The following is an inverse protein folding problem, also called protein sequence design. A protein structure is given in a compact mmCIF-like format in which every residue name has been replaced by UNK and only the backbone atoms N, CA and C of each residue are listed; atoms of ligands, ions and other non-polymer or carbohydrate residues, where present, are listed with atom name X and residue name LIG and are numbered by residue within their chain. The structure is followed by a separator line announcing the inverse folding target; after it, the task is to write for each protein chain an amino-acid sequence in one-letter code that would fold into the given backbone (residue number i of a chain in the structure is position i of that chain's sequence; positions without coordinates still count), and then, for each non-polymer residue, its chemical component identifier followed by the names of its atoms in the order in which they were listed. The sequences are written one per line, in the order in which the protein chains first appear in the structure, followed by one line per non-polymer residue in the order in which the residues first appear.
data_IF_346155163034
#
_entry.id   IF_346155163034
#
_cell.length_a   1.000
_cell.length_b   1.000
_cell.length_c   1.000
_cell.angle_alpha   90.00
_cell.angle_beta   90.00
_cell.angle_gamma   90.00
#
_symmetry.space_group_name_H-M   'P 1'
#
loop_
_entity.id
_entity.type
_entity.pdbx_description
1 polymer ?
#
# COMPACT_ATOMS: atom_id res chain seq x y z
N UNK A 1 -14.89 -21.15 30.97
CA UNK A 1 -13.87 -20.21 30.95
C UNK A 1 -12.27 -20.25 30.47
N UNK A 2 -12.70 -20.94 29.03
CA UNK A 2 -11.74 -21.15 28.26
C UNK A 2 -11.15 -20.00 27.05
N UNK A 3 -12.62 -19.40 26.99
CA UNK A 3 -12.71 -18.41 25.27
C UNK A 3 -12.12 -16.86 25.61
N UNK A 4 -12.35 -16.40 27.21
CA UNK A 4 -11.70 -15.09 27.12
C UNK A 4 -10.07 -14.72 27.17
N UNK A 5 -9.20 -15.62 27.99
CA UNK A 5 -8.00 -15.30 27.43
C UNK A 5 -7.45 -15.64 25.74
N UNK A 6 -8.13 -16.39 25.16
CA UNK A 6 -7.69 -16.54 24.14
C UNK A 6 -7.90 -14.76 23.25
N UNK A 7 -9.50 -14.69 23.59
CA UNK A 7 -9.66 -13.33 22.97
C UNK A 7 -8.86 -11.81 23.12
N UNK A 8 -8.35 -11.84 24.66
CA UNK A 8 -7.49 -10.95 24.87
C UNK A 8 -5.95 -10.84 24.05
N UNK A 9 -5.59 -12.29 23.99
CA UNK A 9 -4.58 -12.34 23.16
C UNK A 9 -4.91 -12.16 21.81
N UNK A 10 -5.66 -12.71 21.34
CA UNK A 10 -6.04 -11.75 19.73
C UNK A 10 -6.16 -10.13 19.48
N UNK A 11 -6.78 -9.64 20.63
CA UNK A 11 -6.71 -8.84 21.00
C UNK A 11 -5.74 -7.40 21.05
N UNK A 12 -4.94 -8.42 22.16
CA UNK A 12 -3.24 -7.51 22.46
C UNK A 12 -2.23 -7.56 20.95
N UNK A 13 -2.83 -8.71 20.21
CA UNK A 13 -2.01 -9.08 18.60
C UNK A 13 -2.79 -7.76 18.21
N UNK A 14 -3.79 -7.49 17.82
CA UNK A 14 -4.50 -6.74 16.76
C UNK A 14 -4.06 -5.38 17.16
N UNK A 15 -4.10 -4.90 18.72
CA UNK A 15 -3.19 -3.65 18.58
C UNK A 15 -2.18 -3.79 18.58
N UNK A 16 -1.44 -4.37 18.68
CA UNK A 16 0.27 -4.36 18.81
C UNK A 16 0.67 -4.31 17.29
N UNK A 17 0.02 -4.50 16.01
CA UNK A 17 0.16 -4.86 14.95
C UNK A 17 -0.77 -3.77 14.13
N UNK A 18 -1.35 -3.01 15.01
CA UNK A 18 -2.26 -1.78 14.18
C UNK A 18 -1.22 -0.30 14.88
N UNK A 19 -0.97 -0.44 15.97
CA UNK A 19 0.00 0.55 16.87
C UNK A 19 1.48 0.71 15.56
N UNK A 20 2.10 -0.57 14.98
CA UNK A 20 3.17 -0.94 14.30
C UNK A 20 2.83 -0.16 12.61
N UNK A 21 1.66 -0.57 12.09
CA UNK A 21 1.09 0.27 11.39
C UNK A 21 0.93 1.34 10.99
N UNK A 22 0.45 2.42 12.35
CA UNK A 22 0.21 3.38 12.17
C UNK A 22 2.03 4.35 12.32
N UNK A 23 2.65 3.52 13.01
CA UNK A 23 3.84 4.20 13.20
C UNK A 23 4.66 3.87 11.68
N UNK A 24 4.27 3.02 10.75
CA UNK A 24 4.85 2.94 9.69
C UNK A 24 4.49 4.37 8.83
N UNK A 25 2.91 4.39 8.86
CA UNK A 25 2.65 5.71 8.05
C UNK A 25 2.72 7.20 8.61
N UNK A 26 3.16 7.28 9.70
CA UNK A 26 3.64 8.83 10.29
C UNK A 26 5.13 9.23 10.31
N UNK A 27 5.60 8.42 10.38
CA UNK A 27 7.13 8.46 10.35
C UNK A 27 7.76 8.93 8.70
N UNK A 28 7.13 9.33 8.15
CA UNK A 28 7.94 9.87 6.67
C UNK A 28 7.93 11.57 6.96
N UNK A 29 9.69 11.64 6.87
CA UNK A 29 10.47 12.80 7.49
C UNK A 29 10.28 13.98 6.33
N UNK A 30 9.28 13.76 4.81
CA UNK A 30 9.19 14.71 4.47
C UNK A 30 8.22 15.91 4.96
N UNK A 31 7.80 15.80 6.12
CA UNK A 31 6.77 16.95 6.51
C UNK A 31 7.84 17.46 8.37
N UNK A 32 9.06 17.17 8.48
CA UNK A 32 10.06 17.70 9.64
C UNK A 32 11.04 18.67 8.70
N UNK A 33 10.83 19.89 9.12
CA UNK A 33 11.52 21.09 8.97
C UNK A 33 12.92 20.40 9.96
N UNK A 34 13.98 20.56 8.97
CA UNK A 34 15.23 21.02 9.98
C UNK A 34 15.94 19.79 11.24
N UNK A 35 15.81 18.60 10.67
CA UNK A 35 16.20 17.25 11.30
C UNK A 35 17.31 16.61 10.43
N UNK A 36 18.68 17.22 10.18
CA UNK A 36 19.63 15.87 10.01
C UNK A 36 19.57 14.13 10.54
N UNK A 37 18.62 13.58 9.90
CA UNK A 37 18.21 12.02 10.00
C UNK A 37 19.53 11.64 11.09
N UNK A 38 19.00 12.21 12.29
CA UNK A 38 20.12 11.34 13.45
C UNK A 38 19.74 9.61 12.93
N UNK A 39 20.62 8.76 13.32
CA UNK A 39 20.78 7.05 13.57
C UNK A 39 19.27 6.69 14.67
N UNK A 40 19.25 6.97 15.48
CA UNK A 40 18.10 6.79 16.39
C UNK A 40 16.58 6.75 15.79
N UNK A 41 16.40 7.84 14.58
CA UNK A 41 15.25 7.85 13.75
C UNK A 41 15.20 7.34 12.51
N UNK A 42 16.22 6.72 12.30
CA UNK A 42 16.30 5.59 10.93
C UNK A 42 15.54 4.48 11.38
N UNK A 43 16.52 3.37 12.33
CA UNK A 43 15.84 2.50 12.77
C UNK A 43 14.94 2.02 13.10
N UNK A 44 13.88 2.95 13.81
CA UNK A 44 12.32 2.73 14.26
C UNK A 44 11.39 3.05 12.35
N UNK A 45 12.10 4.09 12.18
CA UNK A 45 11.46 4.18 10.74
C UNK A 45 11.49 2.86 9.42
N UNK A 46 12.93 2.30 9.59
CA UNK A 46 12.77 1.37 8.66
C UNK A 46 12.25 0.21 9.50
N UNK A 47 12.17 0.19 10.32
CA UNK A 47 11.01 -1.52 11.31
C UNK A 47 9.33 -0.99 10.63
N UNK A 48 9.11 0.15 10.85
CA UNK A 48 7.60 0.52 10.90
C UNK A 48 6.93 0.15 9.35
N UNK A 49 8.08 1.27 8.41
CA UNK A 49 7.87 1.25 6.49
C UNK A 49 7.79 -0.46 5.83
N UNK A 50 8.95 -1.25 6.90
CA UNK A 50 8.83 -2.50 5.96
C UNK A 50 8.06 -3.33 6.73
N UNK A 51 7.51 -3.22 7.84
CA UNK A 51 6.45 -3.98 8.62
C UNK A 51 4.95 -3.62 7.61
N UNK A 52 4.62 -1.87 7.26
CA UNK A 52 3.75 -1.78 6.52
C UNK A 52 4.04 -2.44 5.09
N UNK A 53 4.82 -2.42 4.61
CA UNK A 53 4.87 -2.82 3.30
C UNK A 53 4.58 -4.42 3.00
N UNK A 54 4.69 -5.15 4.33
CA UNK A 54 4.54 -6.72 4.09
C UNK A 54 3.41 -6.96 4.41
N UNK A 55 2.67 -6.35 5.37
CA UNK A 55 0.96 -6.01 5.64
C UNK A 55 0.43 -5.80 5.09
N UNK A 56 0.54 -4.45 3.89
CA UNK A 56 0.09 -3.97 3.11
C UNK A 56 0.40 -4.80 1.65
N UNK A 57 0.75 -5.20 1.09
CA UNK A 57 1.73 -6.08 -0.14
C UNK A 57 0.51 -7.00 -0.38
N UNK A 58 -0.50 -7.66 0.04
CA UNK A 58 -1.64 -8.03 -0.46
C UNK A 58 -2.76 -7.29 -1.42
N UNK A 59 -2.72 -5.92 -0.53
CA UNK A 59 -3.65 -4.92 -0.88
C UNK A 59 -3.17 -3.98 -2.40
N UNK A 60 -1.86 -4.42 -2.72
CA UNK A 60 -1.45 -4.30 -4.16
C UNK A 60 -1.70 -4.60 -5.26
N UNK A 61 -2.94 -5.78 -4.89
CA UNK A 61 -3.26 -6.66 -6.07
C UNK A 61 -4.67 -6.07 -6.43
N UNK A 62 -5.57 -5.90 -5.55
CA UNK A 62 -6.82 -5.15 -6.00
C UNK A 62 -6.81 -3.99 -6.24
N UNK A 63 -5.66 -3.07 -5.74
CA UNK A 63 -5.29 -1.82 -5.92
C UNK A 63 -5.12 -1.66 -7.93
N UNK A 64 -3.99 -2.36 -8.01
CA UNK A 64 -3.57 -2.49 -9.69
C UNK A 64 -4.40 -2.95 -10.86
N UNK A 65 -5.54 -3.37 -10.03
CA UNK A 65 -6.68 -4.30 -10.48
C UNK A 65 -8.02 -2.84 -11.19
N UNK A 66 -7.83 -2.19 -10.18
CA UNK A 66 -8.67 -1.34 -10.23
C UNK A 66 -8.11 -0.04 -11.06
N UNK A 67 -6.70 0.06 -11.06
CA UNK A 67 -5.96 1.48 -11.31
C UNK A 67 -5.57 0.94 -12.60
N UNK A 68 -5.84 -0.15 -13.40
CA UNK A 68 -5.07 -0.63 -14.63
C UNK A 68 -6.70 -0.54 -15.31
N UNK A 69 -7.95 -1.07 -14.87
CA UNK A 69 -9.03 -0.73 -15.55
C UNK A 69 -9.43 0.46 -15.59
N UNK A 70 -9.02 1.48 -14.44
CA UNK A 70 -9.44 2.89 -14.86
C UNK A 70 -8.75 3.54 -16.09
N UNK A 71 -8.04 3.22 -16.38
CA UNK A 71 -6.99 3.35 -17.81
C UNK A 71 -7.67 3.09 -19.04
N UNK A 72 -8.62 2.30 -18.95
CA UNK A 72 -9.37 1.74 -20.64
C UNK A 72 -10.62 2.34 -20.40
N UNK A 73 -11.11 3.21 -21.71
CA UNK A 73 -11.76 3.72 -21.98
C UNK A 73 -13.49 2.51 -21.97
N UNK A 74 -12.97 1.38 -22.94
CA UNK A 74 -13.99 0.48 -23.59
C UNK A 74 -14.32 -0.46 -22.37
N UNK A 75 -15.62 -0.95 -22.36
CA UNK A 75 -16.30 -2.15 -21.34
C UNK A 75 -15.20 -3.21 -21.41
N UNK A 76 -14.37 -3.77 -23.07
CA UNK A 76 -14.12 -4.88 -23.14
C UNK A 76 -11.89 -4.81 -22.68
N UNK A 77 -11.73 -3.57 -22.87
CA UNK A 77 -10.16 -2.83 -21.97
C UNK A 77 -10.48 -3.00 -20.90
N UNK A 78 -11.14 -2.33 -20.12
CA UNK A 78 -11.35 -2.23 -18.35
C UNK A 78 -11.46 -3.30 -17.98
N UNK A 79 -12.35 -4.69 -18.62
CA UNK A 79 -12.21 -6.09 -18.43
C UNK A 79 -10.81 -6.77 -18.47
N UNK A 80 -9.96 -6.14 -19.41
CA UNK A 80 -8.59 -6.96 -19.65
C UNK A 80 -7.89 -6.22 -19.00
N UNK A 81 -8.07 -4.72 -18.12
CA UNK A 81 -7.27 -3.60 -17.19
C UNK A 81 -7.35 -4.73 -16.07
N UNK A 82 -8.62 -4.97 -15.63
CA UNK A 82 -8.46 -5.77 -14.15
C UNK A 82 -7.87 -7.26 -14.30
N UNK A 83 -8.01 -7.98 -15.54
CA UNK A 83 -7.18 -9.08 -15.05
C UNK A 83 -5.59 -9.03 -15.22
N UNK A 84 -4.98 -7.82 -16.43
CA UNK A 84 -3.47 -7.57 -16.19
C UNK A 84 -3.55 -6.79 -15.08
N UNK A 85 -3.93 -6.01 -14.02
CA UNK A 85 -3.56 -5.59 -13.26
C UNK A 85 -3.64 -6.35 -11.77
N UNK A 86 -4.17 -7.70 -12.00
CA UNK A 86 -4.25 -8.97 -10.92
C UNK A 86 -2.28 -8.96 -11.15
N UNK A 87 -2.16 -9.24 -12.69
CA UNK A 87 -1.11 -10.05 -12.16
C UNK A 87 0.58 -8.82 -11.85
N UNK A 88 0.00 -7.36 -12.21
CA UNK A 88 0.75 -6.45 -12.00
C UNK A 88 0.97 -6.35 -10.44
N UNK A 89 -0.75 -6.32 -9.87
CA UNK A 89 -0.73 -6.50 -8.52
C UNK A 89 0.31 -7.50 -7.65
N UNK A 90 0.33 -8.52 -8.13
CA UNK A 90 1.57 -9.36 -7.50
C UNK A 90 2.68 -9.23 -7.91
N UNK A 91 3.18 -8.87 -9.07
CA UNK A 91 4.64 -7.90 -9.00
C UNK A 91 4.95 -7.31 -8.06
N UNK A 92 3.89 -5.65 -7.64
CA UNK A 92 4.32 -4.81 -6.12
C UNK A 92 3.78 -5.83 -5.33
N UNK A 93 2.95 -6.22 -5.26
CA UNK A 93 3.07 -7.01 -3.85
C UNK A 93 4.56 -8.01 -3.78
N UNK A 94 4.51 -8.67 -4.74
CA UNK A 94 6.13 -9.00 -4.02
C UNK A 94 7.40 -7.68 -3.92
N UNK A 95 7.29 -6.76 -5.11
CA UNK A 95 8.15 -6.17 -4.67
C UNK A 95 8.04 -4.87 -3.03
N UNK A 96 6.57 -4.88 -2.54
CA UNK A 96 6.94 -4.48 -1.18
C UNK A 96 7.00 -5.18 0.05
N UNK A 97 6.67 -6.46 -0.47
CA UNK A 97 7.56 -7.66 0.67
C UNK A 97 9.24 -7.87 0.67
N UNK A 98 10.03 -8.05 -0.60
CA UNK A 98 11.34 -8.13 -0.81
C UNK A 98 11.61 -6.39 0.05
N UNK A 99 10.92 -5.32 -0.44
CA UNK A 99 11.73 -3.90 -0.02
C UNK A 99 11.20 -4.24 1.77
N UNK A 100 10.06 -4.45 2.25
CA UNK A 100 9.84 -4.75 3.55
C UNK A 100 11.01 -5.69 4.60
N UNK A 101 11.22 -6.73 4.28
CA UNK A 101 12.12 -7.76 4.60
C UNK A 101 13.76 -7.47 4.38
N UNK A 102 13.74 -6.47 3.33
CA UNK A 102 15.14 -5.45 3.74
C UNK A 102 15.01 -4.74 4.71
N UNK A 103 13.97 -3.56 4.74
CA UNK A 103 13.97 -2.96 5.68
C UNK A 103 14.03 -3.13 6.98
N UNK A 104 13.50 -3.78 7.36
CA UNK A 104 13.56 -5.25 8.45
C UNK A 104 14.54 -5.62 8.67
N UNK A 105 15.29 -5.99 8.09
CA UNK A 105 16.70 -6.68 8.30
C UNK A 105 17.84 -5.41 8.41
N UNK A 106 17.60 -4.53 7.48
CA UNK A 106 18.27 -3.70 8.15
C UNK A 106 18.83 -2.50 8.59
N UNK A 107 17.56 -2.28 9.58
CA UNK A 107 16.70 -1.81 10.47
C UNK A 107 18.44 -1.32 11.85
N UNK A 108 18.50 -2.56 12.04
CA UNK A 108 19.35 -1.88 12.98
C UNK A 108 20.68 -1.47 12.80
N UNK A 109 21.20 -1.36 11.37
CA UNK A 109 22.85 -1.22 10.77
C UNK A 109 22.57 0.32 10.11
N UNK A 110 21.40 0.99 10.50
CA UNK A 110 21.26 2.52 10.07
C UNK A 110 21.41 2.38 8.48
N UNK A 111 21.51 1.70 7.45
CA UNK A 111 21.39 1.55 6.15
C UNK A 111 20.62 2.83 5.59
N UNK A 112 20.91 2.67 4.28
CA UNK A 112 20.06 3.95 3.51
C UNK A 112 18.15 4.47 3.55
N UNK A 113 18.46 5.98 4.06
CA UNK A 113 17.21 5.97 4.51
C UNK A 113 16.06 6.02 3.79
N UNK A 114 16.81 6.41 2.44
CA UNK A 114 15.66 6.40 1.35
C UNK A 114 15.24 4.54 0.96
N UNK A 115 13.56 5.08 0.49
CA UNK A 115 12.95 3.87 0.22
C UNK A 115 13.56 2.78 -0.59
N UNK A 116 13.27 1.62 -0.68
CA UNK A 116 13.86 0.61 -1.35
C UNK A 116 12.78 0.05 -2.75
N UNK A 117 10.79 0.33 -2.46
CA UNK A 117 10.41 0.90 -2.78
C UNK A 117 9.75 1.96 -3.01
N UNK A 118 9.21 2.78 -4.39
CA UNK A 118 8.43 3.30 -4.59
C UNK A 118 7.35 3.44 -5.24
N UNK A 119 6.45 3.92 -5.03
CA UNK A 119 5.95 4.98 -3.46
C UNK A 119 6.29 4.14 -2.16
N UNK A 120 7.11 4.41 -1.28
CA UNK A 120 7.63 4.50 -0.12
C UNK A 120 6.34 2.94 0.76
N UNK A 121 4.98 3.55 1.11
CA UNK A 121 3.69 3.06 0.72
C UNK A 121 2.92 2.95 0.26
N UNK A 122 1.55 1.67 0.27
CA UNK A 122 0.68 1.50 -0.59
C UNK A 122 -0.04 2.83 -1.21
N UNK A 123 -0.37 3.23 -2.04
CA UNK A 123 -0.97 4.31 -2.86
C UNK A 123 -1.65 4.12 -4.23
N UNK A 124 -3.02 4.86 -4.23
CA UNK A 124 -4.21 4.12 -5.08
C UNK A 124 -4.41 5.58 -5.83
N UNK A 125 -3.97 5.66 -7.28
CA UNK A 125 -4.41 6.34 -8.16
C UNK A 125 -5.93 6.49 -8.70
N UNK A 126 -6.84 5.26 -8.01
CA UNK A 126 -8.28 5.06 -9.01
C UNK A 126 -8.99 6.44 -8.91
N UNK A 127 -9.04 6.79 -7.05
CA UNK A 127 -9.86 8.57 -7.20
C UNK A 127 -9.49 8.86 -8.04
N UNK A 128 -8.71 9.72 -8.64
CA UNK A 128 -7.56 10.88 -9.47
C UNK A 128 -7.81 9.97 -10.77
N UNK A 129 -7.56 9.29 -11.10
CA UNK A 129 -8.22 8.32 -12.50
C UNK A 129 -9.89 8.44 -12.82
N UNK A 130 -10.66 8.35 -11.80
CA UNK A 130 -11.41 7.98 -11.54
C UNK A 130 -12.43 9.52 -11.80
N UNK A 131 -12.03 10.19 -11.20
CA UNK A 131 -12.19 11.99 -11.20
C UNK A 131 -11.99 13.05 -12.67
N UNK A 132 -10.97 12.13 -13.15
CA UNK A 132 -10.18 12.36 -14.60
C UNK A 132 -11.52 12.17 -15.69
N UNK A 133 -12.31 10.96 -15.63
CA UNK A 133 -13.50 11.05 -16.73
C UNK A 133 -14.82 11.31 -16.06
N UNK A 134 -14.78 12.29 -17.43
CA UNK A 134 -16.45 12.86 -17.54
C UNK A 134 -17.10 11.98 -18.16
N UNK A 135 -17.34 10.96 -18.42
CA UNK A 135 -18.24 10.15 -19.46
C UNK A 135 -19.07 9.04 -17.87
N UNK A 136 -20.19 9.47 -18.25
CA UNK A 136 -20.82 8.55 -16.87
C UNK A 136 -21.07 7.33 -17.51
N UNK A 137 -21.92 6.60 -16.69
CA UNK A 137 -22.05 4.67 -16.58
C UNK A 137 -22.80 4.47 -17.92
N UNK A 138 -23.78 5.29 -18.07
CA UNK A 138 -24.62 5.64 -19.21
C UNK A 138 -23.79 5.70 -20.46
N UNK A 139 -22.76 6.39 -20.82
CA UNK A 139 -22.27 6.46 -21.99
C UNK A 139 -21.78 5.36 -22.31
N UNK A 140 -20.75 4.98 -21.31
CA UNK A 140 -19.63 3.84 -21.37
C UNK A 140 -20.62 2.31 -22.17
N UNK A 141 -21.79 2.13 -21.39
CA UNK A 141 -22.84 1.45 -21.78
C UNK A 141 -23.82 1.49 -23.34
N UNK A 142 -23.84 2.38 -23.62
CA UNK A 142 -24.59 3.52 -24.35
C UNK A 142 -26.28 2.89 -24.35
N UNK A 143 -26.11 3.23 -22.89
CA UNK A 143 -27.57 3.20 -22.10
C UNK A 143 -28.30 4.66 -22.06
N UNK A 144 -27.71 5.70 -22.41
CA UNK A 144 -28.52 7.04 -22.98
C UNK A 144 -28.46 7.37 -23.89
N UNK A 145 -28.09 7.62 -24.99
CA UNK A 145 -28.52 7.57 -26.35
C UNK A 145 -29.55 7.04 -27.09
N UNK A 146 -30.25 7.15 -26.29
CA UNK A 146 -32.17 7.13 -27.51
C UNK A 146 -33.00 8.07 -26.63
#
# INVERSE_FOLDING_TARGET
MIKSKRFVKILLLAVALSSMLLGGCSLNSANYVGNEESYADRAPRKLGRGMTNILSAPLEIPNQAVDLAAENDAPAEQAAGYVGGIFVGFAYAGGRVVSGVYDIITCPFGGPSVPTMDPDLIHSDFFEKADERTDSFSDVWGIGAY
#
